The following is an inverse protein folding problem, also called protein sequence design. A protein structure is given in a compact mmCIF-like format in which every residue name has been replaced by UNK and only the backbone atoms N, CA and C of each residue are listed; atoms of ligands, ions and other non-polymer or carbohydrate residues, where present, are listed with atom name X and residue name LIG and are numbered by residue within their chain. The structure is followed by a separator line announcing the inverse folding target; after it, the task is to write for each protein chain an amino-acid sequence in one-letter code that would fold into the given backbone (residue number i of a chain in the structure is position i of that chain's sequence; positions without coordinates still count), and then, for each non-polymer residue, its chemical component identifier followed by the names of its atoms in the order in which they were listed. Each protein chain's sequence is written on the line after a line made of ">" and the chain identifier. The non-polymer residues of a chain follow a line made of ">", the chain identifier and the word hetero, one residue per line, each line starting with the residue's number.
data_IF_658014993002
#
_entry.id   IF_658014993002
#
_cell.length_a   1.000
_cell.length_b   1.000
_cell.length_c   1.000
_cell.angle_alpha   90.00
_cell.angle_beta   90.00
_cell.angle_gamma   90.00
#
_symmetry.space_group_name_H-M   'P 1'
#
loop_
_entity.id
_entity.type
_entity.pdbx_description
1 polymer ?
#
# COMPACT_ATOMS: atom_id res chain seq x y z
N UNK A 1 -4.14 1.20 -7.47
CA UNK A 1 -4.92 0.30 -6.79
C UNK A 1 -4.63 -0.51 -5.78
N UNK A 2 -2.93 -0.42 -5.15
CA UNK A 2 -2.22 -1.09 -3.96
C UNK A 2 -2.61 0.13 -2.72
N UNK A 3 -2.89 1.33 -3.35
CA UNK A 3 -2.44 2.57 -2.52
C UNK A 3 -4.01 2.32 -1.69
N UNK A 4 -4.97 1.88 -2.35
CA UNK A 4 -6.32 1.97 -1.70
C UNK A 4 -6.05 0.58 -0.74
N UNK A 5 -5.27 -0.27 -1.31
CA UNK A 5 -5.20 -1.24 0.31
C UNK A 5 -4.39 -0.82 1.29
N UNK A 6 -3.39 -0.26 0.68
CA UNK A 6 -2.52 0.55 1.96
C UNK A 6 -3.48 1.32 2.60
N UNK A 7 -3.81 1.44 2.41
CA UNK A 7 -4.71 2.95 3.49
C UNK A 7 -6.17 2.20 3.92
N UNK A 8 -6.62 1.50 3.47
CA UNK A 8 -7.98 0.42 3.92
C UNK A 8 -7.79 -0.24 4.91
N UNK A 9 -6.82 -1.44 4.28
CA UNK A 9 -6.81 -2.43 5.50
C UNK A 9 -5.86 -2.04 6.74
N UNK A 10 -4.97 -1.04 6.82
CA UNK A 10 -4.56 -0.50 8.38
C UNK A 10 -5.74 0.16 9.21
N UNK A 11 -6.90 0.99 8.01
CA UNK A 11 -7.64 1.61 9.19
C UNK A 11 -9.02 0.24 9.83
N UNK A 12 -8.97 -0.61 8.81
CA UNK A 12 -9.91 -2.24 8.93
C UNK A 12 -8.83 -2.63 10.54
N UNK A 13 -8.04 -2.67 10.39
CA UNK A 13 -6.94 -3.57 11.40
C UNK A 13 -7.03 -2.53 12.62
N UNK A 14 -6.66 -1.42 12.47
CA UNK A 14 -7.03 -0.27 14.00
C UNK A 14 -8.03 -0.42 14.56
N UNK A 15 -9.07 -0.86 13.67
CA UNK A 15 -10.78 -0.95 14.51
C UNK A 15 -10.85 -2.46 14.63
N UNK A 16 -10.18 -3.45 14.67
CA UNK A 16 -9.88 -5.07 14.50
C UNK A 16 -11.28 -5.44 13.95
N UNK A 17 -12.20 -4.67 12.88
CA UNK A 17 -12.62 -5.40 12.13
C UNK A 17 -11.99 -6.97 11.21
N UNK A 18 -13.05 -7.68 11.34
CA UNK A 18 -12.44 -9.08 10.58
C UNK A 18 -12.76 -8.83 8.87
N UNK A 19 -12.37 -9.64 8.16
CA UNK A 19 -11.88 -9.43 6.81
C UNK A 19 -12.29 -11.33 6.02
N UNK A 20 -13.14 -11.51 5.33
CA UNK A 20 -13.67 -12.55 5.27
C UNK A 20 -12.85 -12.88 3.65
N UNK A 21 -13.03 -11.83 2.56
CA UNK A 21 -12.88 -11.96 1.37
C UNK A 21 -12.67 -10.19 0.68
N UNK A 22 -11.64 -10.40 0.17
CA UNK A 22 -11.23 -8.97 -0.38
C UNK A 22 -10.91 -9.45 -2.19
N UNK A 23 -11.58 -9.03 -2.79
CA UNK A 23 -11.76 -8.95 -4.88
C UNK A 23 -12.05 -7.90 -5.18
N UNK A 24 -10.36 -7.72 -6.11
CA UNK A 24 -9.76 -6.66 -6.51
C UNK A 24 -9.18 -6.86 -8.00
N UNK A 25 -10.40 -5.64 -9.07
CA UNK A 25 -10.58 -5.86 -10.20
C UNK A 25 -9.20 -4.91 -10.42
N UNK A 26 -8.61 -4.70 -12.18
CA UNK A 26 -8.30 -3.91 -12.28
C UNK A 26 -8.70 -3.75 -14.48
N UNK A 27 -9.27 -2.88 -14.23
CA UNK A 27 -9.28 -2.82 -16.29
C UNK A 27 -8.96 -1.42 -16.68
N UNK A 28 -7.85 -1.59 -17.58
CA UNK A 28 -7.05 -0.88 -17.94
C UNK A 28 -6.87 -0.85 -19.79
N UNK A 29 -6.84 0.25 -20.28
CA UNK A 29 -6.29 -0.14 -22.04
C UNK A 29 -5.24 0.10 -22.69
N UNK A 30 -4.25 0.44 -22.33
CA UNK A 30 -3.26 0.97 -22.32
C UNK A 30 -2.02 -0.14 -22.69
N UNK A 31 -0.83 0.05 -22.69
CA UNK A 31 0.49 -0.94 -23.32
C UNK A 31 0.86 -1.67 -22.17
N UNK A 32 0.48 -1.02 -20.64
CA UNK A 32 0.52 -2.23 -19.68
C UNK A 32 -0.25 -3.02 -19.43
N UNK A 33 -1.96 -2.70 -19.79
CA UNK A 33 -2.93 -3.35 -19.76
C UNK A 33 -2.58 -4.77 -20.52
N UNK A 34 -2.71 -4.73 -21.65
CA UNK A 34 -1.98 -5.17 -22.84
C UNK A 34 -0.91 -6.47 -22.24
N UNK A 35 0.34 -5.94 -22.09
CA UNK A 35 1.38 -6.78 -21.85
C UNK A 35 0.70 -7.74 -20.54
N UNK A 36 -0.47 -7.09 -19.87
CA UNK A 36 -0.25 -7.83 -18.34
C UNK A 36 -2.04 -8.67 -18.58
N UNK A 37 -2.28 -9.15 -20.06
CA UNK A 37 -3.35 -9.86 -20.22
C UNK A 37 -2.65 -11.23 -20.65
N UNK A 38 -1.12 -11.12 -20.90
CA UNK A 38 -0.49 -12.65 -20.51
C UNK A 38 -0.60 -12.79 -19.54
N UNK A 39 -0.88 -14.79 -19.58
CA UNK A 39 -0.73 -15.23 -18.01
C UNK A 39 0.52 -15.57 -17.43
N UNK A 40 2.12 -15.16 -18.16
CA UNK A 40 2.80 -15.51 -17.42
C UNK A 40 3.26 -14.17 -16.51
N UNK A 41 3.05 -13.17 -17.20
CA UNK A 41 3.68 -11.64 -17.12
C UNK A 41 2.35 -11.22 -15.59
N UNK A 42 1.52 -12.16 -15.93
CA UNK A 42 0.41 -11.69 -14.71
C UNK A 42 1.17 -12.58 -13.24
N UNK A 43 1.68 -13.89 -13.39
CA UNK A 43 1.68 -14.90 -11.88
C UNK A 43 2.78 -13.66 -11.25
N UNK A 44 3.95 -13.33 -11.45
CA UNK A 44 4.96 -12.21 -10.88
C UNK A 44 4.31 -11.25 -10.04
N UNK A 45 2.91 -10.96 -10.63
CA UNK A 45 2.39 -9.31 -10.50
C UNK A 45 1.58 -10.04 -8.98
N UNK A 46 0.84 -11.22 -9.18
CA UNK A 46 -0.03 -11.90 -8.22
C UNK A 46 0.56 -12.19 -6.91
N UNK A 47 1.77 -12.56 -7.01
CA UNK A 47 2.29 -12.96 -6.00
C UNK A 47 3.26 -11.48 -4.89
N UNK A 48 3.04 -10.41 -6.09
CA UNK A 48 3.49 -9.25 -4.87
C UNK A 48 2.41 -8.24 -4.45
N UNK A 49 1.18 -8.64 -4.86
CA UNK A 49 0.30 -8.04 -4.11
C UNK A 49 -0.51 -8.90 -3.35
N UNK A 50 -0.64 -10.47 -3.14
CA UNK A 50 -1.16 -10.97 -2.17
C UNK A 50 -0.16 -10.84 -0.75
N UNK A 51 1.09 -10.56 -0.60
CA UNK A 51 1.91 -10.48 0.38
C UNK A 51 1.32 -9.20 1.48
N UNK A 52 0.95 -8.23 0.68
CA UNK A 52 0.65 -6.43 1.17
C UNK A 52 -0.46 -6.86 2.34
N UNK A 53 -1.69 -7.70 2.08
CA UNK A 53 -2.62 -7.62 3.13
C UNK A 53 -2.03 -8.75 4.38
N UNK A 54 -1.46 -9.78 3.99
CA UNK A 54 -0.64 -10.62 4.61
C UNK A 54 -0.15 -9.94 5.90
N UNK A 55 0.90 -9.04 5.98
CA UNK A 55 1.97 -8.23 6.55
C UNK A 55 0.69 -6.98 7.04
N UNK A 56 0.10 -6.63 6.69
CA UNK A 56 -0.69 -5.64 7.55
C UNK A 56 -1.57 -6.63 8.51
N UNK A 57 -2.59 -7.76 7.90
CA UNK A 57 -3.64 -7.99 8.64
C UNK A 57 -3.36 -9.11 9.61
N UNK A 58 -1.32 -9.80 9.10
CA UNK A 58 -1.00 -10.56 10.14
C UNK A 58 -1.85 -11.69 10.92
N UNK A 59 -2.31 -12.63 9.85
CA UNK A 59 -3.29 -13.90 9.75
C UNK A 59 -2.79 -14.88 11.12
N UNK A 60 -1.07 -15.15 11.32
CA UNK A 60 -0.61 -15.95 12.03
C UNK A 60 -0.98 -15.08 13.64
N UNK A 61 -1.35 -14.06 13.73
CA UNK A 61 -1.36 -13.52 15.26
C UNK A 61 -2.84 -13.14 15.35
N UNK A 62 -3.73 -12.90 14.60
CA UNK A 62 -4.88 -12.83 14.24
C UNK A 62 -6.05 -14.20 13.95
N UNK A 63 -5.85 -15.23 13.89
CA UNK A 63 -6.13 -16.29 12.65
C UNK A 63 -7.62 -15.69 13.27
N UNK A 64 -8.39 -15.66 14.47
CA UNK A 64 -9.93 -15.30 14.21
C UNK A 64 -10.55 -14.36 13.38
N UNK A 65 -9.46 -13.63 12.76
CA UNK A 65 -10.33 -12.08 12.35
C UNK A 65 -9.86 -12.54 10.59
N UNK A 66 -8.63 -13.65 10.32
CA UNK A 66 -7.75 -12.92 8.90
C UNK A 66 -7.47 -14.38 8.55
N UNK A 67 -7.21 -15.18 9.82
CA UNK A 67 -6.89 -16.70 9.29
C UNK A 67 -7.30 -17.11 8.02
N UNK A 68 -8.87 -17.23 8.03
CA UNK A 68 -9.40 -17.39 6.31
C UNK A 68 -9.78 -16.67 5.30
N UNK A 69 -8.77 -15.60 5.34
CA UNK A 69 -9.29 -14.01 4.15
C UNK A 69 -8.81 -15.06 3.03
N UNK A 70 -9.85 -15.04 1.70
CA UNK A 70 -9.70 -15.23 0.50
C UNK A 70 -9.15 -13.66 0.01
N UNK A 71 -7.96 -13.91 -0.90
CA UNK A 71 -7.78 -12.76 -1.69
C UNK A 71 -7.61 -12.85 -3.04
N UNK A 72 -8.16 -12.08 -3.93
CA UNK A 72 -8.30 -12.57 -5.48
C UNK A 72 -7.85 -11.24 -6.13
N UNK A 73 -7.20 -11.08 -6.88
CA UNK A 73 -6.66 -10.36 -8.24
C UNK A 73 -6.87 -10.18 -9.45
N UNK A 74 -7.48 -9.67 -10.08
CA UNK A 74 -7.78 -9.84 -11.61
C UNK A 74 -7.37 -8.20 -12.00
N UNK A 75 -6.53 -8.82 -13.28
CA UNK A 75 -6.67 -7.24 -14.63
C UNK A 75 -7.14 -7.78 -15.82
N UNK A 76 -7.67 -7.34 -15.92
CA UNK A 76 -8.71 -7.07 -17.94
C UNK A 76 -7.82 -6.07 -18.39
N UNK A 77 -7.86 -6.41 -19.86
CA UNK A 77 -7.42 -5.98 -20.54
C UNK A 77 -8.72 -5.08 -21.40
N UNK A 78 -8.51 -3.88 -21.21
CA UNK A 78 -10.11 -3.31 -22.02
C UNK A 78 -9.59 -2.10 -23.14
N UNK A 79 -9.25 -2.07 -24.38
CA UNK A 79 -8.22 -1.03 -25.18
C UNK A 79 -9.84 0.07 -24.69
N UNK A 80 -10.57 0.45 -24.81
CA UNK A 80 -11.29 1.67 -24.82
C UNK A 80 -11.25 2.33 -23.80
N UNK A 81 -10.31 2.03 -22.51
CA UNK A 81 -10.37 2.61 -21.37
C UNK A 81 -8.79 3.30 -21.58
N UNK A 82 -7.30 2.87 -22.66
CA UNK A 82 -6.65 3.89 -22.83
C UNK A 82 -5.88 3.95 -21.43
N UNK A 83 -5.70 4.83 -20.86
CA UNK A 83 -4.65 5.39 -19.45
C UNK A 83 -5.75 5.75 -18.50
N UNK A 84 -7.23 5.63 -18.67
CA UNK A 84 -8.18 5.52 -17.55
C UNK A 84 -8.29 4.52 -16.99
N UNK A 85 -7.18 4.18 -15.92
CA UNK A 85 -7.76 2.58 -15.39
C UNK A 85 -9.00 3.37 -14.54
N UNK A 86 -9.66 1.78 -13.94
CA UNK A 86 -10.58 1.68 -13.05
C UNK A 86 -9.97 0.67 -12.35
N UNK A 87 -9.97 0.57 -10.90
CA UNK A 87 -9.60 -0.11 -9.94
C UNK A 87 -10.83 -0.32 -9.26
N UNK A 88 -11.57 -1.50 -8.72
CA UNK A 88 -12.59 -1.94 -8.40
C UNK A 88 -12.12 -2.63 -7.37
N UNK A 89 -12.65 -2.37 -5.80
CA UNK A 89 -11.99 -3.87 -4.70
C UNK A 89 -13.49 -3.68 -3.91
N UNK A 90 -13.92 -5.40 -3.99
CA UNK A 90 -14.79 -5.57 -2.66
C UNK A 90 -14.33 -6.23 -1.77
N UNK A 91 -14.71 -5.60 -0.42
CA UNK A 91 -14.25 -6.09 0.74
C UNK A 91 -15.07 -6.53 1.55
N UNK A 92 -15.21 -7.83 1.68
CA UNK A 92 -16.14 -8.14 2.62
C UNK A 92 -15.60 -8.64 4.01
N UNK A 93 -16.46 -7.92 5.20
CA UNK A 93 -15.91 -7.83 6.09
C UNK A 93 -16.94 -8.20 7.47
N UNK A 94 -16.67 -8.14 8.37
CA UNK A 94 -17.67 -8.92 9.80
C UNK A 94 -17.50 -7.78 11.21
N UNK A 95 -18.15 -7.91 11.70
CA UNK A 95 -17.76 -6.82 13.07
C UNK A 95 -18.18 -7.73 14.29
N UNK A 96 -18.97 -7.22 15.46
CA UNK A 96 -19.19 -7.08 16.35
C UNK A 96 -20.22 -8.69 16.11
N UNK A 97 -20.66 -9.70 16.93
CA UNK A 97 -21.56 -10.74 16.65
C UNK A 97 -21.56 -11.33 15.53
N UNK A 98 -20.46 -11.18 14.33
CA UNK A 98 -20.16 -11.79 13.05
C UNK A 98 -20.75 -11.23 12.04
N UNK A 99 -21.21 -10.24 12.68
CA UNK A 99 -22.87 -9.36 11.66
C UNK A 99 -21.73 -9.10 10.14
N UNK A 100 -21.99 -10.07 8.79
CA UNK A 100 -21.30 -9.30 7.73
C UNK A 100 -21.71 -7.97 7.54
N UNK A 101 -20.53 -7.29 6.66
CA UNK A 101 -20.78 -5.72 6.23
C UNK A 101 -20.26 -6.03 5.27
N UNK A 102 -19.82 -5.09 3.71
CA UNK A 102 -19.87 -4.47 2.77
C UNK A 102 -18.56 -3.50 2.73
N UNK A 103 -17.43 -3.16 1.66
CA UNK A 103 -17.00 -2.25 1.47
C UNK A 103 -16.87 -2.23 -0.07
N UNK A 104 -17.40 -1.38 -1.11
CA UNK A 104 -17.17 -0.79 -2.27
C UNK A 104 -16.29 0.20 -2.45
N UNK A 105 -14.88 -0.04 -3.02
CA UNK A 105 -14.32 0.89 -3.54
C UNK A 105 -14.37 0.80 -5.50
N UNK A 106 -14.60 2.03 -5.98
CA UNK A 106 -14.28 2.49 -7.26
C UNK A 106 -13.65 3.64 -7.43
N UNK A 107 -12.13 2.88 -8.07
CA UNK A 107 -10.90 4.15 -8.37
C UNK A 107 -10.74 4.80 -9.59
N UNK A 108 -11.26 5.18 -10.36
CA UNK A 108 -11.22 5.83 -11.56
C UNK A 108 -9.90 6.78 -11.45
N UNK A 109 -8.42 6.38 -11.82
CA UNK A 109 -7.24 7.41 -11.94
C UNK A 109 -7.17 7.27 -13.51
N UNK A 110 -5.95 7.85 -13.78
CA UNK A 110 -4.98 8.06 -14.89
C UNK A 110 -4.08 7.35 -14.59
N UNK A 111 -3.09 6.39 -14.50
CA UNK A 111 -1.96 6.24 -13.60
C UNK A 111 -0.85 6.56 -13.93
N UNK A 112 -1.00 7.21 -15.19
CA UNK A 112 0.34 8.19 -15.91
C UNK A 112 0.51 9.83 -14.79
N UNK A 113 -0.58 10.15 -14.33
CA UNK A 113 -0.80 11.25 -13.32
C UNK A 113 -0.28 10.90 -12.33
N UNK A 114 -0.94 10.00 -11.54
CA UNK A 114 -0.49 9.62 -10.51
C UNK A 114 0.86 8.83 -10.29
N UNK A 115 1.48 8.93 -11.09
CA UNK A 115 2.79 8.11 -11.03
C UNK A 115 4.30 9.05 -11.40
N UNK A 116 3.68 9.91 -12.22
CA UNK A 116 4.68 10.86 -12.64
C UNK A 116 5.36 11.93 -11.36
N UNK A 117 3.97 11.98 -10.28
CA UNK A 117 4.19 13.28 -9.47
C UNK A 117 5.57 12.19 -8.42
N UNK A 118 5.34 10.83 -8.12
CA UNK A 118 6.03 9.76 -7.28
C UNK A 118 7.29 9.51 -8.03
N UNK A 119 7.74 9.80 -9.27
CA UNK A 119 8.61 9.74 -9.65
C UNK A 119 9.76 10.65 -9.52
N UNK A 120 9.13 12.15 -9.58
CA UNK A 120 9.94 13.12 -9.50
C UNK A 120 10.34 13.08 -7.58
N UNK A 121 9.14 13.12 -7.07
CA UNK A 121 9.50 12.75 -5.50
C UNK A 121 10.61 11.96 -5.28
N UNK A 122 10.97 11.05 -5.70
CA UNK A 122 11.73 9.54 -5.53
C UNK A 122 13.16 10.42 -6.28
N UNK A 123 13.29 11.03 -7.33
CA UNK A 123 14.07 11.41 -7.79
C UNK A 123 14.87 12.75 -6.88
N UNK A 124 13.88 13.40 -6.30
CA UNK A 124 14.46 14.60 -5.70
C UNK A 124 14.86 14.11 -4.01
N UNK A 125 14.38 12.67 -3.82
CA UNK A 125 14.44 12.68 -2.35
C UNK A 125 15.66 11.60 -2.41
N UNK A 126 16.07 10.75 -3.14
CA UNK A 126 17.35 10.14 -3.61
C UNK A 126 18.94 11.36 -3.94
N UNK A 127 18.51 12.21 -4.41
CA UNK A 127 19.24 13.43 -4.29
C UNK A 127 19.85 13.84 -2.73
N UNK A 128 18.57 14.22 -2.25
CA UNK A 128 18.90 14.80 -0.89
C UNK A 128 19.17 13.46 -0.46
N UNK A 129 19.17 12.11 0.09
CA UNK A 129 19.88 10.98 0.85
C UNK A 129 21.36 11.27 0.48
N UNK A 130 21.68 11.18 -1.29
CA UNK A 130 23.20 10.82 -1.24
C UNK A 130 23.79 12.43 -0.84
N UNK A 131 23.33 13.62 -0.61
CA UNK A 131 23.55 15.07 -0.60
C UNK A 131 23.80 14.69 0.95
N UNK A 132 23.14 14.23 1.96
CA UNK A 132 22.92 13.88 3.40
C UNK A 132 24.30 12.53 3.48
N UNK A 133 24.88 11.58 2.94
CA UNK A 133 25.68 10.77 2.87
C UNK A 133 24.87 9.45 2.91
N UNK A 134 24.02 9.14 2.88
CA UNK A 134 22.96 8.27 3.06
C UNK A 134 23.47 7.39 2.14
N UNK A 135 23.22 5.47 2.25
CA UNK A 135 24.01 4.81 1.71
C UNK A 135 22.78 2.83 2.16
N UNK A 136 23.00 2.55 0.94
CA UNK A 136 22.30 1.22 1.11
C UNK A 136 20.88 1.32 0.93
N UNK A 137 19.78 0.50 1.23
CA UNK A 137 18.86 0.18 0.76
C UNK A 137 17.82 1.72 2.04
N UNK A 138 17.22 2.58 0.82
CA UNK A 138 16.41 3.35 1.13
C UNK A 138 14.76 3.22 2.28
N UNK A 139 14.66 2.75 2.80
CA UNK A 139 13.86 1.86 3.73
C UNK A 139 12.47 2.97 3.91
N UNK A 140 13.20 4.48 4.09
CA UNK A 140 12.22 5.45 4.46
C UNK A 140 11.39 6.18 3.21
N UNK A 141 12.00 5.98 2.20
CA UNK A 141 11.35 5.89 0.67
C UNK A 141 9.85 4.78 0.35
N UNK A 142 10.10 4.12 1.45
CA UNK A 142 9.09 2.83 1.22
C UNK A 142 7.16 3.16 1.06
N UNK A 143 7.45 4.41 1.43
CA UNK A 143 5.78 5.26 1.02
C UNK A 143 5.20 5.04 -0.52
N UNK A 144 6.22 5.39 -1.06
CA UNK A 144 6.36 5.85 -2.89
C UNK A 144 6.29 4.09 -3.63
N UNK A 145 6.69 2.76 -2.77
CA UNK A 145 6.72 1.60 -3.39
C UNK A 145 5.71 0.82 -3.38
N UNK A 146 5.29 -0.23 -4.00
CA UNK A 146 3.83 -0.82 -3.95
C UNK A 146 4.73 -2.49 -3.16
N UNK A 147 6.12 -2.64 -3.43
CA UNK A 147 6.45 -3.71 -2.80
C UNK A 147 8.11 -3.04 -2.39
N UNK A 148 8.14 -2.62 -1.26
CA UNK A 148 9.60 -2.40 -0.39
C UNK A 148 10.84 -2.69 -0.25
N UNK A 149 11.81 -2.30 -0.15
CA UNK A 149 12.82 -2.82 -0.15
C UNK A 149 13.41 -2.82 1.35
N UNK A 150 14.04 -3.62 2.00
CA UNK A 150 14.10 -4.05 3.85
C UNK A 150 15.71 -4.57 3.52
N UNK A 151 16.50 -4.15 4.05
CA UNK A 151 17.84 -4.94 5.18
C UNK A 151 17.55 -6.53 5.15
N UNK A 152 18.36 -7.26 5.08
CA UNK A 152 18.33 -8.92 5.59
C UNK A 152 17.51 -9.02 6.84
N UNK A 153 16.71 -9.84 6.98
CA UNK A 153 16.06 -10.19 8.21
C UNK A 153 14.70 -9.08 8.71
N UNK A 154 14.83 -8.13 7.62
CA UNK A 154 13.35 -7.37 7.44
C UNK A 154 12.16 -7.53 7.28
N UNK A 155 11.18 -7.63 7.41
CA UNK A 155 9.90 -7.62 6.53
C UNK A 155 9.43 -6.18 6.15
N UNK A 156 8.83 -6.13 5.01
CA UNK A 156 8.09 -4.88 4.05
C UNK A 156 7.49 -4.37 4.89
N UNK A 157 7.54 -2.86 5.52
CA UNK A 157 6.03 -2.48 5.96
C UNK A 157 5.50 -1.98 4.86
N UNK A 158 4.06 -2.09 4.98
CA UNK A 158 3.07 -1.87 3.86
C UNK A 158 1.64 -0.83 4.76
N UNK A 159 1.54 -0.41 5.63
CA UNK A 159 1.01 0.32 6.27
C UNK A 159 1.18 1.95 5.74
N UNK A 160 0.46 2.55 5.00
CA UNK A 160 1.01 3.75 5.05
C UNK A 160 0.95 4.71 5.56
N UNK A 161 0.72 4.54 6.78
CA UNK A 161 0.24 5.32 7.51
C UNK A 161 2.07 5.57 9.04
N UNK A 162 2.34 4.38 8.91
CA UNK A 162 3.97 4.04 9.01
C UNK A 162 4.72 4.55 8.35
N UNK A 163 4.61 3.93 7.01
CA UNK A 163 5.71 4.35 6.23
C UNK A 163 5.80 5.97 5.92
N UNK A 164 4.45 6.43 6.35
CA UNK A 164 4.19 8.23 6.08
C UNK A 164 5.54 8.65 7.16
N UNK A 165 5.13 8.18 8.48
CA UNK A 165 5.60 8.53 10.02
C UNK A 165 7.16 8.15 9.68
N UNK A 166 7.89 7.25 9.02
CA UNK A 166 9.48 6.85 8.69
C UNK A 166 9.66 8.15 7.84
N UNK A 167 9.00 8.31 6.58
CA UNK A 167 9.29 9.35 5.68
C UNK A 167 9.84 10.67 6.54
N UNK A 168 8.85 11.02 7.28
CA UNK A 168 8.56 12.43 8.18
C UNK A 168 9.75 12.44 9.39
N UNK A 169 9.71 11.15 10.05
CA UNK A 169 10.88 10.99 10.99
C UNK A 169 11.96 11.48 10.55
N UNK A 170 12.71 10.13 9.19
CA UNK A 170 13.62 10.76 8.70
C UNK A 170 14.19 11.71 8.52
N UNK A 171 12.89 12.76 7.68
CA UNK A 171 13.49 13.95 6.95
C UNK A 171 13.82 15.14 8.56
N UNK A 172 13.15 14.78 9.65
CA UNK A 172 13.42 15.68 10.89
C UNK A 172 14.59 15.15 11.36
N UNK A 173 15.36 14.20 11.52
CA UNK A 173 16.29 13.45 11.70
C UNK A 173 17.29 14.19 11.21
N UNK A 174 17.53 14.07 10.17
CA UNK A 174 18.48 14.97 9.00
C UNK A 174 18.68 15.83 9.59
N UNK A 175 17.88 16.77 9.76
CA UNK A 175 17.91 18.34 10.55
C UNK A 175 18.05 18.33 11.77
N UNK A 176 18.43 17.41 12.34
CA UNK A 176 18.63 17.22 14.04
C UNK A 176 17.11 17.66 14.84
N UNK A 177 16.05 17.48 14.19
CA UNK A 177 15.16 17.64 14.96
C UNK A 177 14.03 16.60 15.66
N UNK A 178 13.73 16.51 16.87
CA UNK A 178 13.08 15.04 17.62
C UNK A 178 11.69 14.38 16.81
N UNK A 179 11.99 13.27 16.96
CA UNK A 179 10.92 12.40 16.31
C UNK A 179 9.53 12.75 16.54
N UNK A 180 8.49 12.95 15.75
CA UNK A 180 7.35 12.98 15.91
C UNK A 180 6.54 11.38 16.95
N UNK A 181 6.27 11.75 17.78
CA UNK A 181 5.65 10.96 18.97
C UNK A 181 3.92 10.71 19.21
N UNK A 182 3.63 12.03 18.68
CA UNK A 182 2.19 12.18 18.87
C UNK A 182 1.42 11.56 20.44
N UNK A 183 2.39 11.97 20.99
CA UNK A 183 1.87 11.74 22.87
C UNK A 183 1.20 13.29 23.31
N UNK A 184 1.01 13.85 22.28
CA UNK A 184 0.10 15.37 22.53
C UNK A 184 1.13 16.11 23.66
N UNK A 185 2.19 15.81 24.45
CA UNK A 185 2.23 16.76 25.41
C UNK A 185 3.30 17.87 24.37
N UNK A 186 3.58 17.67 23.33
CA UNK A 186 4.03 18.55 22.25
C UNK A 186 3.24 20.00 21.87
N UNK A 187 1.85 19.93 22.14
CA UNK A 187 1.02 20.73 21.84
C UNK A 187 0.41 21.39 23.12
N UNK A 188 0.43 21.03 23.72
CA UNK A 188 -0.22 21.38 25.36
C UNK A 188 1.01 22.12 26.40
N UNK A 189 2.15 22.55 26.01
CA UNK A 189 3.20 23.19 26.59
C UNK A 189 3.48 24.61 25.71
N UNK A 190 2.20 25.74 25.74
CA UNK A 190 2.29 26.76 25.01
C UNK A 190 1.09 27.62 25.82
#
# INVERSE_FOLDING_TARGET
>A
QTLMKTIIAPGLKARMLGVRGWFSTNILGNRDGEVLDDPESFKSKEISKLGALDHIFQPKLYPQLYGDLYHKVRINYYPPRGDAKEGWDNIDLFGWLGYPMQIKIDFLCRDSILAAPIVLDLALLLDLAQRAGLAGVQEWLSFYFKSPMTAPDLYPEHDLFIQQTKLKNTLRWLMGEESITHLGHEYCDS
#
